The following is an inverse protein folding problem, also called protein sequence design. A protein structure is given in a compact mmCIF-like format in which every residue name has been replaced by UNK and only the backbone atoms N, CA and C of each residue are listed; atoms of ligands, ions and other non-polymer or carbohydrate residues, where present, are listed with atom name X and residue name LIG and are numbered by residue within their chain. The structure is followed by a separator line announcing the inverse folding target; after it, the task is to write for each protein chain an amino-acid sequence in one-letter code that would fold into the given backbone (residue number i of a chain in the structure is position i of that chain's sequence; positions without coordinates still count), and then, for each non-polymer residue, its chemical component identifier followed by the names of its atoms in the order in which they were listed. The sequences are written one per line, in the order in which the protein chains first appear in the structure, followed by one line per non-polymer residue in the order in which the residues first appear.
data_IF_999578745772
#
_entry.id   IF_999578745772
#
_cell.length_a   1.000
_cell.length_b   1.000
_cell.length_c   1.000
_cell.angle_alpha   90.00
_cell.angle_beta   90.00
_cell.angle_gamma   90.00
#
_symmetry.space_group_name_H-M   'P 1'
#
loop_
_entity.id
_entity.type
_entity.pdbx_description
1 polymer ?
#
# COMPACT_ATOMS: atom_id res chain seq x y z
N UNK A 1 11.78 3.35 112.89
CA UNK A 1 10.87 3.34 111.67
C UNK A 1 11.37 3.59 111.14
N UNK A 2 11.88 2.90 109.84
CA UNK A 2 12.47 2.22 108.51
C UNK A 2 11.35 2.52 107.39
N UNK A 3 11.14 3.54 106.96
CA UNK A 3 9.97 3.02 105.94
C UNK A 3 10.70 3.13 104.42
N UNK A 4 10.29 1.60 104.33
CA UNK A 4 10.28 1.55 102.79
C UNK A 4 9.96 2.63 101.17
N UNK A 5 10.48 3.14 100.54
CA UNK A 5 9.85 3.84 99.46
C UNK A 5 9.88 2.80 98.31
N UNK A 6 8.86 2.29 97.63
CA UNK A 6 8.39 1.24 96.69
C UNK A 6 8.20 2.59 95.19
N UNK A 7 9.67 2.69 94.51
CA UNK A 7 9.17 2.93 93.08
C UNK A 7 8.12 2.81 92.21
N UNK A 8 7.47 3.37 91.92
CA UNK A 8 6.72 3.22 90.45
C UNK A 8 7.57 3.83 89.17
N UNK A 9 7.68 3.43 88.13
CA UNK A 9 8.77 3.68 87.08
C UNK A 9 7.51 3.20 86.18
N UNK A 10 6.43 4.33 85.29
CA UNK A 10 5.41 4.12 84.72
C UNK A 10 6.22 3.78 83.01
N UNK A 11 6.15 2.32 82.52
CA UNK A 11 6.87 2.26 81.19
C UNK A 11 5.75 2.96 80.19
N UNK A 12 6.34 3.99 79.19
CA UNK A 12 5.96 4.48 78.19
C UNK A 12 5.28 3.21 77.05
N UNK A 13 4.17 3.45 76.18
CA UNK A 13 3.58 2.78 75.74
C UNK A 13 3.75 3.23 74.30
N UNK A 14 4.42 2.43 73.11
CA UNK A 14 4.76 2.99 72.33
C UNK A 14 3.69 3.34 71.30
N UNK A 15 4.18 4.42 70.83
CA UNK A 15 3.31 4.85 69.84
C UNK A 15 3.29 4.38 68.67
N UNK A 16 2.64 3.75 67.97
CA UNK A 16 2.34 3.24 66.82
C UNK A 16 2.21 4.32 65.87
N UNK A 17 3.18 4.78 65.19
CA UNK A 17 3.44 6.03 64.12
C UNK A 17 2.49 5.17 62.65
N UNK A 18 1.38 5.19 62.50
CA UNK A 18 0.74 4.66 61.58
C UNK A 18 1.36 5.65 60.44
N UNK A 19 2.13 5.57 59.78
CA UNK A 19 2.91 5.75 58.62
C UNK A 19 1.59 6.41 57.54
N UNK A 20 1.21 7.26 57.49
CA UNK A 20 0.01 7.93 56.43
C UNK A 20 0.90 7.61 54.72
N UNK A 21 0.53 6.51 54.02
CA UNK A 21 1.29 6.21 53.19
C UNK A 21 0.29 7.52 52.03
N UNK A 22 1.16 7.89 51.45
CA UNK A 22 0.93 9.16 50.16
C UNK A 22 -0.31 8.50 49.45
N UNK A 23 -0.76 9.11 49.54
CA UNK A 23 -2.31 8.23 48.15
C UNK A 23 -1.84 8.68 47.27
N UNK A 24 -1.77 7.20 46.52
CA UNK A 24 -1.35 7.71 44.76
C UNK A 24 -2.20 8.47 44.48
N UNK A 25 -1.64 9.89 43.87
CA UNK A 25 -2.16 10.31 42.94
C UNK A 25 -2.50 9.77 41.40
N UNK A 26 -4.14 9.05 41.19
CA UNK A 26 -4.18 8.64 39.75
C UNK A 26 -4.18 9.33 39.45
N UNK A 27 -2.85 9.48 38.31
CA UNK A 27 -2.42 10.43 36.80
C UNK A 27 -3.72 9.68 36.13
N UNK A 28 -4.33 11.24 35.82
CA UNK A 28 -5.50 10.43 34.64
C UNK A 28 -4.88 10.13 33.59
N UNK A 29 -5.92 8.98 33.31
CA UNK A 29 -5.21 8.01 32.23
C UNK A 29 -5.12 8.97 30.96
N UNK A 30 -3.73 9.07 30.50
CA UNK A 30 -3.83 9.58 29.54
C UNK A 30 -4.26 9.62 28.09
N UNK A 31 -5.48 10.38 27.62
CA UNK A 31 -6.05 10.23 26.47
C UNK A 31 -5.65 9.28 25.44
N UNK A 32 -5.55 8.33 25.28
CA UNK A 32 -4.75 7.40 24.21
C UNK A 32 -4.52 7.77 22.78
N UNK A 33 -3.63 8.87 22.94
CA UNK A 33 -2.86 9.39 21.54
C UNK A 33 -3.25 8.98 20.57
N UNK A 34 -4.06 9.58 19.54
CA UNK A 34 -4.22 8.41 18.23
C UNK A 34 -2.98 7.99 17.97
N UNK A 35 -3.01 7.04 17.39
CA UNK A 35 -1.13 7.05 16.49
C UNK A 35 -1.72 7.48 15.51
N UNK A 36 -1.08 8.45 14.83
CA UNK A 36 -0.14 8.81 13.63
C UNK A 36 -0.52 8.20 12.89
N UNK A 37 0.32 6.57 12.82
CA UNK A 37 0.90 6.31 11.72
C UNK A 37 0.03 5.30 11.20
N UNK A 38 -1.21 5.18 11.96
CA UNK A 38 -2.93 4.57 11.33
C UNK A 38 -3.89 5.32 10.50
N UNK A 39 -3.91 6.31 11.26
CA UNK A 39 -4.38 7.41 10.60
C UNK A 39 -3.48 7.98 8.86
N UNK A 40 -1.97 7.63 8.86
CA UNK A 40 -1.64 8.01 7.24
C UNK A 40 -1.73 6.71 6.90
N UNK A 41 -1.42 6.09 7.48
CA UNK A 41 -2.02 4.35 6.47
C UNK A 41 -3.50 4.35 5.66
N UNK A 42 -4.42 4.87 6.64
CA UNK A 42 -6.22 4.93 6.36
C UNK A 42 -5.82 6.01 5.16
N UNK A 43 -5.20 7.03 5.21
CA UNK A 43 -5.56 8.47 4.42
C UNK A 43 -5.02 8.03 3.36
N UNK A 44 -3.85 7.34 3.27
CA UNK A 44 -3.26 6.90 1.76
C UNK A 44 -3.97 6.02 1.48
N UNK A 45 -4.80 5.02 2.02
CA UNK A 45 -5.45 3.53 1.83
C UNK A 45 -6.68 4.59 1.09
N UNK A 46 -7.19 5.57 1.37
CA UNK A 46 -8.42 6.15 0.82
C UNK A 46 -7.95 7.00 0.08
N UNK A 47 -6.54 7.63 -0.58
CA UNK A 47 -6.10 8.28 -1.47
C UNK A 47 -6.09 7.80 -2.49
N UNK A 48 -5.52 6.91 -2.55
CA UNK A 48 -5.48 5.75 -3.54
C UNK A 48 -6.36 5.02 -4.38
N UNK A 49 -7.31 4.59 -3.31
CA UNK A 49 -8.82 4.28 -3.56
C UNK A 49 -9.67 5.13 -4.39
N UNK A 50 -9.35 7.05 -4.06
CA UNK A 50 -10.31 7.70 -4.78
C UNK A 50 -9.41 7.79 -6.09
N UNK A 51 -8.15 7.97 -6.09
CA UNK A 51 -7.21 8.07 -7.60
C UNK A 51 -7.32 6.70 -8.42
N UNK A 52 -7.96 5.86 -8.09
CA UNK A 52 -8.28 4.29 -8.55
C UNK A 52 -9.75 5.11 -9.32
N UNK A 53 -10.81 5.53 -8.88
CA UNK A 53 -11.78 5.40 -9.24
C UNK A 53 -12.09 6.50 -10.03
N UNK A 54 -11.24 8.03 -9.85
CA UNK A 54 -10.92 9.18 -10.64
C UNK A 54 -10.42 8.50 -12.41
N UNK A 55 -9.53 7.37 -11.99
CA UNK A 55 -8.86 7.12 -13.64
C UNK A 55 -9.73 5.80 -13.99
N UNK A 56 -10.47 5.22 -13.33
CA UNK A 56 -10.96 4.48 -13.85
C UNK A 56 -12.65 4.83 -14.02
N UNK A 57 -12.86 5.94 -14.04
CA UNK A 57 -14.34 6.55 -13.87
C UNK A 57 -15.25 6.02 -15.49
N UNK A 58 -14.55 5.89 -16.45
CA UNK A 58 -15.04 5.71 -17.61
C UNK A 58 -15.57 4.38 -17.38
N UNK A 59 -14.58 3.11 -17.08
CA UNK A 59 -15.33 1.93 -17.14
C UNK A 59 -16.48 1.66 -15.99
N UNK A 60 -16.29 2.43 -14.92
CA UNK A 60 -17.48 2.28 -13.90
C UNK A 60 -18.71 3.35 -13.78
N UNK A 61 -18.67 3.93 -14.94
CA UNK A 61 -20.18 5.10 -15.38
C UNK A 61 -20.50 4.54 -16.49
N UNK A 62 -19.67 3.93 -17.37
CA UNK A 62 -20.46 3.78 -18.76
C UNK A 62 -19.52 2.23 -19.38
N UNK A 63 -18.93 1.38 -18.63
CA UNK A 63 -18.36 -0.08 -18.99
C UNK A 63 -17.94 0.16 -20.02
N UNK A 64 -16.79 1.60 -20.49
CA UNK A 64 -16.13 2.00 -21.62
C UNK A 64 -14.53 1.84 -20.99
N UNK A 65 -13.76 1.77 -22.23
CA UNK A 65 -11.99 2.05 -22.08
C UNK A 65 -11.81 3.59 -21.73
N UNK A 66 -10.40 4.16 -22.01
CA UNK A 66 -10.16 5.25 -21.13
C UNK A 66 -10.67 6.20 -22.65
N UNK A 67 -10.51 5.65 -23.47
CA UNK A 67 -10.98 6.46 -25.07
C UNK A 67 -12.63 7.08 -25.06
N UNK A 68 -13.37 6.30 -23.96
CA UNK A 68 -14.39 6.74 -24.37
C UNK A 68 -15.36 5.87 -25.25
N UNK A 69 -14.53 4.63 -25.55
CA UNK A 69 -15.22 3.88 -26.16
C UNK A 69 -15.54 2.46 -25.68
N UNK A 70 -16.60 1.81 -26.52
CA UNK A 70 -17.18 0.47 -25.48
C UNK A 70 -15.29 -0.28 -25.42
N UNK A 71 -15.09 -0.96 -24.47
CA UNK A 71 -14.65 -2.08 -24.12
C UNK A 71 -14.28 -3.13 -25.57
N UNK A 72 -13.07 -3.60 -26.07
CA UNK A 72 -13.09 -4.65 -26.89
C UNK A 72 -13.72 -5.73 -26.88
N UNK A 73 -14.71 -6.42 -27.60
CA UNK A 73 -15.32 -8.07 -27.57
C UNK A 73 -14.70 -8.56 -26.84
N UNK A 74 -12.99 -8.56 -28.02
CA UNK A 74 -12.50 -10.28 -27.50
C UNK A 74 -11.31 -10.37 -26.76
N UNK A 75 -11.87 -9.39 -25.35
CA UNK A 75 -10.94 -9.28 -24.46
C UNK A 75 -12.01 -8.61 -22.92
N UNK A 76 -13.19 -8.03 -23.50
CA UNK A 76 -14.05 -7.55 -22.93
C UNK A 76 -14.35 -8.00 -21.11
N UNK A 77 -14.90 -9.58 -21.31
CA UNK A 77 -14.61 -10.20 -20.18
C UNK A 77 -13.78 -10.49 -19.62
N UNK A 78 -12.65 -10.26 -19.84
CA UNK A 78 -11.52 -10.62 -19.42
C UNK A 78 -11.26 -9.17 -18.92
N UNK A 79 -11.38 -8.15 -18.95
CA UNK A 79 -11.19 -7.09 -18.75
C UNK A 79 -11.76 -6.27 -17.35
N UNK A 80 -13.43 -7.08 -18.11
CA UNK A 80 -14.63 -7.03 -16.74
C UNK A 80 -14.28 -8.02 -15.37
N UNK A 81 -13.69 -9.03 -15.14
CA UNK A 81 -13.14 -10.22 -13.99
C UNK A 81 -11.80 -9.64 -13.59
N UNK A 82 -10.77 -9.16 -14.41
CA UNK A 82 -9.29 -8.49 -13.70
C UNK A 82 -10.01 -6.96 -13.03
N UNK A 83 -11.07 -5.94 -13.64
CA UNK A 83 -11.02 -5.08 -13.01
C UNK A 83 -11.81 -5.25 -12.12
N UNK A 84 -13.05 -6.17 -11.74
CA UNK A 84 -13.25 -6.29 -10.98
C UNK A 84 -12.48 -6.57 -9.31
N UNK A 85 -12.02 -7.65 -9.78
CA UNK A 85 -10.68 -8.49 -9.13
C UNK A 85 -10.22 -7.44 -8.57
N UNK A 86 -9.42 -6.20 -8.87
CA UNK A 86 -8.67 -5.34 -8.53
C UNK A 86 -9.60 -4.14 -7.88
N UNK A 87 -10.59 -4.06 -8.20
CA UNK A 87 -11.60 -2.99 -7.44
C UNK A 87 -12.02 -4.03 -5.75
N UNK A 88 -11.63 -5.08 -5.89
CA UNK A 88 -12.02 -5.26 -4.68
C UNK A 88 -10.84 -5.81 -4.13
N UNK A 89 -9.65 -5.52 -4.38
CA UNK A 89 -8.35 -5.42 -3.84
C UNK A 89 -8.32 -4.14 -3.04
N UNK A 90 -8.65 -3.19 -4.07
CA UNK A 90 -8.90 -1.15 -3.46
C UNK A 90 -9.62 -1.69 -2.58
N UNK A 91 -10.25 -1.93 -2.38
CA UNK A 91 -12.29 -1.44 -1.60
C UNK A 91 -11.12 -2.54 -0.20
N UNK A 92 -10.47 -3.94 -0.30
CA UNK A 92 -9.79 -4.30 0.74
C UNK A 92 -8.97 -3.80 1.44
N UNK A 93 -7.72 -3.35 0.71
CA UNK A 93 -6.95 -2.35 0.99
C UNK A 93 -7.37 -0.69 1.80
N UNK A 94 -8.72 -0.50 1.74
CA UNK A 94 -9.06 0.53 2.22
C UNK A 94 -9.95 -0.21 3.49
N UNK A 95 -9.96 -1.26 3.53
CA UNK A 95 -11.35 -1.64 5.11
C UNK A 95 -9.84 -2.71 5.98
N UNK A 96 -9.02 -2.67 5.11
CA UNK A 96 -7.60 -3.21 6.25
C UNK A 96 -7.44 -2.23 7.61
N UNK A 97 -6.90 -1.23 7.55
CA UNK A 97 -6.45 -0.18 8.18
C UNK A 97 -8.06 0.22 8.58
N UNK A 98 -8.76 0.35 8.43
CA UNK A 98 -10.23 0.58 9.04
C UNK A 98 -10.74 -0.23 10.21
N UNK A 99 -10.53 -1.44 9.55
CA UNK A 99 -11.05 -2.64 10.76
C UNK A 99 -9.97 -2.70 11.47
N UNK A 100 -8.58 -2.44 11.92
CA UNK A 100 -7.54 -2.04 12.89
C UNK A 100 -7.72 -1.05 13.90
N UNK A 101 -8.48 -0.12 13.14
CA UNK A 101 -8.68 1.08 13.90
C UNK A 101 -9.82 0.89 14.89
N UNK A 102 -10.98 0.28 14.30
CA UNK A 102 -12.07 -0.72 15.11
C UNK A 102 -11.69 -1.61 15.69
N UNK A 103 -10.51 -2.31 15.91
CA UNK A 103 -9.84 -3.53 16.65
C UNK A 103 -10.37 -4.58 16.64
N UNK A 104 -10.68 -4.86 15.04
CA UNK A 104 -11.73 -5.77 14.61
C UNK A 104 -10.67 -6.71 14.08
N UNK A 105 -9.51 -7.41 15.17
CA UNK A 105 -8.62 -7.81 14.64
C UNK A 105 -9.20 -9.31 13.71
N UNK A 106 -10.36 -9.92 14.23
CA UNK A 106 -10.69 -11.04 13.61
C UNK A 106 -11.30 -11.12 12.29
N UNK A 107 -12.28 -10.12 11.86
CA UNK A 107 -12.06 -9.69 10.31
C UNK A 107 -11.13 -9.01 9.55
N UNK A 108 -9.81 -8.42 10.23
CA UNK A 108 -8.86 -8.35 9.77
C UNK A 108 -8.18 -9.60 8.80
N UNK A 109 -7.75 -10.24 9.96
CA UNK A 109 -7.60 -12.18 9.77
C UNK A 109 -8.62 -12.74 8.54
N UNK A 110 -9.13 -12.86 8.54
CA UNK A 110 -10.14 -13.31 7.66
C UNK A 110 -10.17 -12.93 6.37
N UNK A 111 -10.55 -11.66 6.23
CA UNK A 111 -10.72 -10.93 5.46
C UNK A 111 -9.03 -10.73 4.74
N UNK A 112 -7.72 -10.86 5.20
CA UNK A 112 -7.07 -10.78 4.96
C UNK A 112 -6.18 -12.91 4.16
N UNK A 113 -6.88 -13.44 4.85
CA UNK A 113 -6.76 -14.83 4.07
C UNK A 113 -7.58 -14.69 2.48
N UNK A 114 -8.86 -14.30 2.72
CA UNK A 114 -9.49 -14.16 1.37
C UNK A 114 -8.88 -12.62 0.45
N UNK A 115 -8.08 -11.79 0.69
CA UNK A 115 -6.99 -10.78 -0.09
C UNK A 115 -5.75 -11.72 -0.51
N UNK A 116 -4.97 -12.76 0.15
CA UNK A 116 -3.72 -13.55 -0.32
C UNK A 116 -4.41 -14.42 -1.78
N UNK A 117 -5.52 -15.21 -1.52
CA UNK A 117 -6.26 -15.88 -2.33
C UNK A 117 -6.52 -14.64 -4.06
N UNK A 118 -7.07 -13.73 -3.45
CA UNK A 118 -7.11 -12.89 -4.33
C UNK A 118 -6.23 -12.25 -5.53
N UNK A 119 -4.95 -12.32 -4.42
CA UNK A 119 -3.65 -11.32 -4.63
C UNK A 119 -3.13 -12.42 -6.09
N UNK A 120 -2.91 -13.96 -5.66
CA UNK A 120 -2.65 -14.98 -6.29
C UNK A 120 -3.26 -14.98 -7.77
N UNK A 121 -5.26 -14.87 -7.41
CA UNK A 121 -5.92 -14.24 -8.36
C UNK A 121 -5.00 -13.52 -9.75
N UNK A 122 -5.18 -12.29 -9.04
CA UNK A 122 -4.70 -11.11 -9.67
C UNK A 122 -3.67 -11.09 -9.92
N UNK A 123 -2.54 -11.95 -9.45
CA UNK A 123 -1.07 -12.10 -10.73
C UNK A 123 -1.32 -12.89 -11.88
N UNK A 124 -2.79 -13.73 -11.75
CA UNK A 124 -2.88 -14.93 -13.02
C UNK A 124 -3.65 -13.76 -14.08
N UNK A 125 -4.93 -13.31 -13.64
CA UNK A 125 -5.56 -12.40 -14.44
C UNK A 125 -4.97 -11.00 -14.93
N UNK A 126 -4.26 -10.38 -14.33
CA UNK A 126 -3.74 -9.65 -14.62
C UNK A 126 -2.32 -9.61 -15.69
N UNK A 127 -1.37 -11.19 -16.05
CA UNK A 127 -0.79 -11.48 -16.58
C UNK A 127 -1.85 -11.79 -18.22
N UNK A 128 -2.94 -12.85 -17.84
CA UNK A 128 -3.46 -12.93 -19.02
C UNK A 128 -4.29 -11.53 -19.77
N UNK A 129 -4.39 -10.81 -18.97
CA UNK A 129 -4.58 -9.11 -19.53
C UNK A 129 -3.85 -8.64 -20.17
N UNK A 130 -2.77 -8.47 -19.99
CA UNK A 130 -1.50 -8.32 -20.44
C UNK A 130 -1.28 -8.77 -22.08
N UNK A 131 -1.34 -10.18 -21.64
CA UNK A 131 -0.88 -10.98 -23.00
C UNK A 131 -2.08 -10.75 -24.10
N UNK A 132 -3.04 -10.96 -23.44
CA UNK A 132 -4.28 -11.38 -24.67
C UNK A 132 -5.01 -9.68 -24.91
N UNK A 133 -4.65 -8.64 -24.22
CA UNK A 133 -4.89 -7.40 -24.95
C UNK A 133 -3.78 -7.51 -25.86
N UNK A 134 -2.74 -7.73 -25.64
CA UNK A 134 -1.63 -7.00 -26.76
C UNK A 134 -1.46 -8.44 -28.22
N UNK A 135 -2.07 -9.82 -27.74
CA UNK A 135 -2.90 -10.02 -29.06
C UNK A 135 -3.64 -9.82 -30.18
N UNK A 136 -4.73 -9.14 -29.12
CA UNK A 136 -5.91 -9.42 -29.56
C UNK A 136 -6.38 -8.17 -30.21
N UNK A 137 -5.66 -6.57 -29.43
CA UNK A 137 -6.07 -6.01 -29.97
C UNK A 137 -4.79 -4.85 -30.74
N UNK A 138 -5.22 -4.11 -32.16
CA UNK A 138 -3.98 -4.20 -33.18
C UNK A 138 -4.64 -2.63 -32.76
N UNK A 139 -3.44 -1.78 -32.45
CA UNK A 139 -3.66 -0.20 -31.95
C UNK A 139 -2.16 0.44 -32.50
N UNK A 140 -2.43 1.05 -33.40
CA UNK A 140 -1.12 1.81 -33.54
C UNK A 140 -0.71 2.74 -32.37
N UNK A 141 -1.23 3.27 -31.31
CA UNK A 141 -1.00 3.66 -30.03
C UNK A 141 0.26 3.72 -29.79
N UNK A 142 1.63 4.58 -29.55
CA UNK A 142 1.89 4.72 -28.95
C UNK A 142 2.40 5.69 -27.49
N UNK A 143 3.11 5.00 -26.22
CA UNK A 143 2.44 5.27 -25.19
C UNK A 143 3.77 5.56 -24.02
N UNK A 144 3.97 6.53 -24.09
CA UNK A 144 5.55 7.08 -23.33
C UNK A 144 6.75 6.65 -24.72
N UNK A 145 6.70 6.56 -25.71
CA UNK A 145 7.63 6.51 -26.72
C UNK A 145 7.19 4.78 -26.93
N UNK A 146 6.53 4.11 -26.19
CA UNK A 146 6.80 2.73 -26.69
C UNK A 146 5.43 2.16 -27.41
N UNK A 147 5.75 1.42 -28.28
CA UNK A 147 4.60 0.68 -29.38
C UNK A 147 4.06 -0.96 -28.13
N UNK A 148 3.03 -1.05 -28.62
CA UNK A 148 2.06 -1.56 -27.88
C UNK A 148 2.85 -3.40 -27.14
N UNK A 149 3.63 -3.75 -27.68
CA UNK A 149 4.72 -4.84 -27.29
C UNK A 149 5.56 -4.10 -26.25
N UNK A 150 6.47 -3.20 -26.63
CA UNK A 150 7.52 -2.92 -25.92
C UNK A 150 6.28 -2.12 -24.68
N UNK A 151 5.86 -1.62 -24.55
CA UNK A 151 4.69 -1.51 -23.66
C UNK A 151 4.46 -2.21 -22.62
N UNK A 152 4.44 -3.85 -22.89
CA UNK A 152 4.18 -4.86 -21.77
C UNK A 152 4.88 -4.63 -20.39
N UNK A 153 6.19 -4.39 -20.71
CA UNK A 153 7.46 -3.96 -19.78
C UNK A 153 6.32 -3.62 -18.64
N UNK A 154 5.71 -2.61 -18.68
CA UNK A 154 4.91 -2.11 -17.44
C UNK A 154 4.14 -2.77 -16.87
N UNK A 155 2.84 -3.18 -17.21
CA UNK A 155 1.72 -4.31 -16.20
C UNK A 155 2.50 -5.34 -16.36
N UNK A 156 3.82 -6.04 -16.66
CA UNK A 156 4.01 -7.76 -16.38
C UNK A 156 5.44 -6.82 -14.99
N UNK A 157 6.10 -5.85 -15.06
CA UNK A 157 6.83 -5.24 -14.03
C UNK A 157 6.00 -4.86 -13.13
N UNK A 158 4.79 -4.33 -12.77
CA UNK A 158 3.54 -4.14 -12.20
C UNK A 158 3.18 -5.41 -11.26
N UNK A 159 3.38 -6.25 -12.02
CA UNK A 159 2.12 -7.54 -11.39
C UNK A 159 3.88 -8.32 -10.59
N UNK A 160 4.73 -8.18 -11.43
CA UNK A 160 5.97 -8.87 -10.20
C UNK A 160 6.16 -8.57 -9.46
N UNK A 161 6.64 -6.55 -9.24
CA UNK A 161 6.59 -6.09 -8.17
C UNK A 161 5.04 -6.43 -6.97
N UNK A 162 4.11 -6.47 -7.58
CA UNK A 162 3.32 -6.74 -6.80
C UNK A 162 2.91 -8.45 -5.87
N UNK A 163 2.98 -8.89 -6.70
CA UNK A 163 3.63 -10.58 -6.36
C UNK A 163 4.67 -10.71 -5.14
N UNK A 164 6.21 -9.60 -5.51
CA UNK A 164 7.04 -9.77 -4.31
C UNK A 164 6.56 -8.85 -3.23
N UNK A 165 5.85 -7.87 -3.51
CA UNK A 165 5.67 -7.32 -1.89
C UNK A 165 4.28 -7.65 -1.44
N UNK A 166 3.81 -8.17 -2.16
CA UNK A 166 2.17 -8.61 -1.65
C UNK A 166 3.15 -10.17 -0.66
N UNK A 167 3.61 -11.11 -1.62
CA UNK A 167 4.34 -11.94 -0.58
C UNK A 167 5.09 -11.72 0.19
N UNK A 168 6.16 -11.27 0.03
CA UNK A 168 6.88 -10.14 1.65
C UNK A 168 5.91 -9.82 3.04
N UNK A 169 5.07 -9.21 2.52
CA UNK A 169 4.00 -8.67 3.34
C UNK A 169 3.33 -9.61 3.75
N UNK A 170 2.74 -10.67 3.24
CA UNK A 170 1.91 -11.71 3.81
C UNK A 170 3.36 -12.63 4.66
N UNK A 171 3.99 -13.26 4.11
CA UNK A 171 5.30 -13.47 4.73
C UNK A 171 5.52 -13.29 6.61
N UNK A 172 5.25 -11.95 6.44
CA UNK A 172 5.97 -10.91 7.50
C UNK A 172 4.33 -10.49 8.19
N UNK A 173 3.33 -11.09 7.80
CA UNK A 173 1.93 -10.72 8.82
C UNK A 173 2.30 -10.50 10.50
N UNK A 174 2.96 -11.17 10.99
CA UNK A 174 3.43 -10.98 12.41
C UNK A 174 4.33 -9.76 12.98
N UNK A 175 4.80 -9.03 11.94
CA UNK A 175 5.44 -7.75 11.94
C UNK A 175 5.07 -6.75 11.01
N UNK A 176 4.18 -6.37 11.93
CA UNK A 176 3.43 -4.83 10.80
C UNK A 176 4.18 -4.05 10.91
N UNK A 177 6.06 -3.24 11.29
CA UNK A 177 6.43 -2.94 10.58
C UNK A 177 7.42 -3.22 9.56
N UNK A 178 6.48 -4.41 8.53
CA UNK A 178 7.38 -4.61 7.08
C UNK A 178 6.18 -4.93 6.55
N UNK A 179 5.04 -5.47 7.40
CA UNK A 179 3.27 -6.48 6.67
C UNK A 179 3.00 -4.78 5.98
N UNK A 180 2.77 -4.15 7.22
CA UNK A 180 1.95 -2.49 6.34
C UNK A 180 2.72 -1.69 5.49
N UNK A 181 4.04 -1.43 5.06
CA UNK A 181 4.88 -1.13 4.27
C UNK A 181 5.06 -2.28 3.19
N UNK A 182 5.12 -2.91 3.07
CA UNK A 182 4.96 -4.06 1.59
C UNK A 182 3.15 -3.88 1.14
N UNK A 183 2.68 -4.37 2.05
CA UNK A 183 0.85 -3.86 1.49
C UNK A 183 0.33 -2.44 0.80
N UNK A 184 1.14 -1.47 1.27
CA UNK A 184 1.27 -0.13 0.91
C UNK A 184 2.09 -0.26 -0.82
N UNK A 185 2.90 -0.52 -0.86
CA UNK A 185 4.24 -0.95 -1.79
C UNK A 185 3.64 -1.64 -2.96
N UNK A 186 3.15 -2.96 -2.74
CA UNK A 186 2.19 -3.70 -3.45
C UNK A 186 0.66 -2.81 -3.99
N UNK A 187 0.09 -1.97 -3.48
CA UNK A 187 -0.56 -1.21 -4.13
C UNK A 187 -0.38 -0.27 -4.92
N UNK A 188 0.93 0.63 -4.53
CA UNK A 188 1.78 1.90 -5.02
C UNK A 188 2.26 0.97 -6.69
N UNK A 189 2.35 -0.06 -6.73
CA UNK A 189 3.08 -0.78 -7.81
C UNK A 189 2.20 -0.73 -9.18
N UNK A 190 1.28 -1.12 -8.80
CA UNK A 190 -0.05 -1.30 -9.41
C UNK A 190 -0.89 -0.33 -9.93
N UNK A 191 -0.81 1.05 -9.34
CA UNK A 191 -1.45 2.09 -9.66
C UNK A 191 -0.96 2.97 -10.43
N UNK A 192 0.03 2.69 -11.17
CA UNK A 192 0.30 3.00 -12.99
C UNK A 192 -1.16 2.81 -13.91
N UNK A 193 -1.55 2.16 -13.34
CA UNK A 193 -2.91 1.77 -14.35
C UNK A 193 -3.96 3.10 -14.12
N UNK A 194 -3.95 3.25 -12.77
CA UNK A 194 -5.50 3.91 -12.41
C UNK A 194 -4.64 5.76 -12.72
N UNK A 195 -3.68 6.18 -12.24
CA UNK A 195 -3.16 7.49 -12.03
C UNK A 195 -2.93 7.75 -13.89
N UNK A 196 -2.32 7.56 -14.33
CA UNK A 196 -2.63 7.52 -15.78
C UNK A 196 -3.76 7.85 -16.93
N UNK A 197 -4.78 7.23 -16.11
CA UNK A 197 -5.68 7.30 -16.81
C UNK A 197 -6.61 9.03 -16.42
N UNK A 198 -6.02 9.92 -15.57
CA UNK A 198 -6.03 11.01 -15.19
C UNK A 198 -5.71 11.95 -15.75
N UNK A 199 -6.34 12.99 -16.85
CA UNK A 199 -5.85 13.72 -17.47
C UNK A 199 -4.98 14.66 -17.56
N UNK A 200 -5.21 15.48 -16.07
CA UNK A 200 -5.11 16.25 -15.04
C UNK A 200 -2.72 15.75 -14.63
N UNK A 201 -2.52 14.70 -14.52
CA UNK A 201 -1.39 14.40 -14.34
C UNK A 201 -0.94 13.92 -15.75
N UNK A 202 -1.27 14.37 -16.61
CA UNK A 202 -0.52 13.97 -18.36
C UNK A 202 0.55 15.15 -18.44
N UNK A 203 0.37 16.47 -18.05
CA UNK A 203 1.32 17.30 -18.18
C UNK A 203 2.09 17.33 -17.22
N UNK A 204 1.90 16.55 -15.56
CA UNK A 204 3.79 16.51 -15.14
C UNK A 204 4.49 14.87 -15.47
N UNK A 205 3.84 14.26 -16.30
CA UNK A 205 4.39 13.19 -16.56
C UNK A 205 5.01 12.47 -18.04
N UNK A 206 4.75 13.50 -19.27
CA UNK A 206 5.36 12.96 -20.26
C UNK A 206 6.10 14.09 -20.97
N UNK A 207 6.49 15.00 -20.41
CA UNK A 207 6.94 16.53 -21.04
C UNK A 207 8.51 17.21 -20.09
N UNK A 208 8.88 16.51 -19.26
CA UNK A 208 9.64 16.45 -18.14
C UNK A 208 10.90 15.07 -18.62
N UNK A 209 11.98 14.71 -17.98
CA UNK A 209 12.97 14.18 -17.64
C UNK A 209 12.67 12.89 -17.08
N UNK A 210 11.88 13.13 -15.90
CA UNK A 210 11.66 12.04 -15.25
C UNK A 210 10.38 11.33 -15.50
N UNK A 211 9.30 11.91 -16.65
CA UNK A 211 8.72 11.05 -17.63
C UNK A 211 9.17 10.26 -18.26
N UNK A 212 10.28 10.32 -18.90
CA UNK A 212 11.11 9.42 -19.60
C UNK A 212 11.90 8.40 -18.85
N UNK A 213 12.45 8.58 -17.42
CA UNK A 213 13.10 7.65 -16.52
C UNK A 213 12.01 6.72 -16.39
N UNK A 214 10.64 7.13 -15.33
CA UNK A 214 10.22 6.53 -14.68
C UNK A 214 8.66 6.02 -15.51
N UNK A 215 8.60 6.79 -16.77
CA UNK A 215 7.16 6.63 -17.70
C UNK A 215 5.96 6.63 -16.67
N UNK A 216 4.89 5.59 -16.99
CA UNK A 216 3.35 5.54 -16.56
C UNK A 216 3.59 5.49 -14.29
N UNK A 217 5.41 5.44 -14.15
CA UNK A 217 5.13 4.92 -12.46
C UNK A 217 5.59 6.95 -11.98
N UNK A 218 5.74 7.45 -12.14
CA UNK A 218 6.39 8.86 -11.76
C UNK A 218 5.37 9.14 -10.47
N UNK A 219 4.11 9.24 -11.04
CA UNK A 219 2.86 9.71 -10.07
C UNK A 219 2.61 8.97 -8.83
N UNK A 220 2.50 7.65 -9.26
CA UNK A 220 2.59 6.27 -8.10
C UNK A 220 4.00 6.30 -6.76
N UNK A 221 5.36 6.94 -7.61
CA UNK A 221 6.73 7.16 -6.84
C UNK A 221 6.41 8.23 -6.07
N UNK A 222 6.13 9.46 -6.85
CA UNK A 222 6.07 10.61 -6.13
C UNK A 222 4.99 10.50 -5.21
N UNK A 223 3.40 9.96 -4.91
CA UNK A 223 3.12 9.53 -3.77
C UNK A 223 3.57 8.41 -2.26
N UNK A 224 4.68 7.72 -3.37
CA UNK A 224 5.24 6.65 -2.09
C UNK A 224 6.53 7.69 -1.41
N UNK A 225 7.07 8.53 -2.51
CA UNK A 225 7.93 9.78 -1.78
C UNK A 225 7.18 10.72 -0.12
N UNK A 226 6.31 11.12 -0.66
CA UNK A 226 5.15 12.11 -0.19
C UNK A 226 4.89 11.36 0.82
N UNK A 227 4.47 10.09 1.15
CA UNK A 227 3.94 9.19 2.33
C UNK A 227 5.18 8.53 3.06
N UNK A 228 6.14 8.59 2.61
CA UNK A 228 7.65 8.39 3.26
C UNK A 228 8.03 9.60 4.29
N UNK A 229 8.03 11.14 3.54
CA UNK A 229 8.16 11.76 3.84
C UNK A 229 7.68 12.49 5.22
N UNK A 230 5.87 12.47 4.76
CA UNK A 230 4.62 12.75 5.91
C UNK A 230 5.22 11.61 6.66
N UNK A 231 5.73 10.32 7.12
CA UNK A 231 5.72 9.17 7.80
C UNK A 231 6.90 9.87 8.48
N UNK A 232 7.76 10.09 7.90
CA UNK A 232 9.27 10.79 8.74
C UNK A 232 9.16 11.56 9.19
N UNK A 233 8.55 13.09 8.84
CA UNK A 233 8.08 14.16 9.60
C UNK A 233 7.01 14.00 11.12
N UNK A 234 6.43 12.91 10.63
CA UNK A 234 5.08 12.88 12.03
C UNK A 234 6.06 11.92 12.76
N UNK A 235 6.78 10.96 12.07
CA UNK A 235 7.32 9.82 13.44
C UNK A 235 8.45 10.30 14.06
N UNK A 236 9.15 11.58 13.26
CA UNK A 236 10.31 11.50 13.20
C UNK A 236 11.84 10.29 13.46
N UNK A 237 11.11 9.88 12.57
CA UNK A 237 11.43 7.86 12.22
C UNK A 237 11.79 7.79 11.12
N UNK A 238 12.70 6.94 10.34
CA UNK A 238 12.80 6.55 9.11
C UNK A 238 12.43 5.18 9.00
N UNK A 239 11.32 4.74 7.77
CA UNK A 239 10.69 4.11 7.55
C UNK A 239 11.86 3.17 6.50
N UNK A 240 12.85 2.29 6.68
CA UNK A 240 13.66 1.35 6.14
C UNK A 240 13.32 0.74 5.00
N UNK A 241 12.44 -0.01 5.48
CA UNK A 241 11.63 -1.23 4.50
C UNK A 241 10.68 -0.48 3.69
N UNK A 242 9.95 0.32 4.15
CA UNK A 242 9.18 1.24 2.83
C UNK A 242 10.47 2.03 1.94
N UNK A 243 11.19 2.58 2.51
CA UNK A 243 12.12 3.35 1.38
C UNK A 243 13.14 2.24 0.53
N UNK A 244 13.45 1.27 0.91
CA UNK A 244 13.81 -0.02 0.35
C UNK A 244 13.46 -0.28 -0.72
N UNK A 245 12.10 -0.31 -0.48
CA UNK A 245 11.47 -1.13 -1.39
C UNK A 245 10.70 -0.35 -2.47
N UNK A 246 10.54 1.30 -1.96
CA UNK A 246 10.31 2.35 -2.85
C UNK A 246 11.59 2.83 -4.06
N UNK A 247 12.65 2.56 -3.18
CA UNK A 247 13.78 2.48 -4.24
C UNK A 247 14.08 1.37 -4.87
N UNK A 248 13.71 0.41 -5.07
CA UNK A 248 13.78 -0.69 -5.34
C UNK A 248 12.74 -0.79 -6.81
N UNK A 249 11.57 -0.28 -6.24
CA UNK A 249 10.56 -0.36 -7.47
C UNK A 249 11.03 1.05 -8.68
N UNK A 250 11.25 2.22 -8.03
CA UNK A 250 11.76 2.91 -8.68
C UNK A 250 12.91 2.56 -9.57
N UNK A 251 13.87 2.13 -8.77
CA UNK A 251 15.15 1.37 -9.99
C UNK A 251 14.67 0.02 -10.99
N UNK A 252 13.76 -0.71 -10.35
CA UNK A 252 12.71 -1.73 -11.44
C UNK A 252 12.08 -1.09 -12.53
N UNK A 253 11.26 0.17 -12.56
CA UNK A 253 10.78 0.77 -13.47
C UNK A 253 11.57 1.90 -13.99
N UNK A 254 12.33 2.07 -13.66
CA UNK A 254 13.73 2.80 -14.32
C UNK A 254 14.34 1.78 -15.33
N UNK A 255 14.72 0.36 -15.02
CA UNK A 255 15.26 -0.20 -16.03
C UNK A 255 14.53 -0.93 -16.68
N UNK A 256 12.80 -0.94 -16.69
CA UNK A 256 12.12 -1.38 -17.29
C UNK A 256 11.67 -0.45 -18.66
N UNK A 257 11.82 0.63 -18.45
CA UNK A 257 11.87 1.27 -19.57
C UNK A 257 13.27 1.60 -20.34
N UNK A 258 14.49 1.10 -19.91
CA UNK A 258 15.49 1.20 -20.77
C UNK A 258 15.31 -0.37 -21.41
N UNK A 259 15.03 -1.46 -20.63
CA UNK A 259 14.44 -2.92 -21.26
C UNK A 259 13.59 -2.71 -22.74
N UNK A 260 12.39 -1.94 -22.56
CA UNK A 260 11.44 -2.11 -23.52
C UNK A 260 11.85 -1.87 -24.40
N UNK A 261 12.57 -1.01 -25.43
CA UNK A 261 12.91 -0.85 -26.50
C UNK A 261 13.78 -1.79 -27.85
N UNK A 262 14.80 -2.89 -26.66
CA UNK A 262 15.41 -3.79 -26.87
C UNK A 262 15.06 -4.73 -27.75
N UNK A 263 15.92 -5.59 -28.58
CA UNK A 263 15.65 -6.27 -29.04
C UNK A 263 15.36 -7.68 -28.36
N UNK A 264 16.03 -8.01 -27.06
CA UNK A 264 15.57 -9.30 -26.21
C UNK A 264 14.24 -8.82 -26.03
N UNK A 265 13.93 -7.72 -25.56
CA UNK A 265 12.57 -7.75 -25.04
C UNK A 265 11.39 -7.92 -26.07
N UNK A 266 11.48 -7.79 -27.28
CA UNK A 266 10.36 -7.88 -28.04
C UNK A 266 11.25 -9.45 -28.45
N UNK A 267 12.14 -10.09 -28.70
CA UNK A 267 11.85 -11.61 -28.68
C UNK A 267 10.77 -12.27 -27.49
N UNK A 268 11.41 -11.65 -26.23
CA UNK A 268 10.58 -12.18 -25.39
C UNK A 268 9.22 -11.70 -25.22
N UNK A 269 8.35 -11.02 -25.31
CA UNK A 269 6.96 -10.40 -26.17
C UNK A 269 7.04 -11.25 -26.66
N UNK A 270 7.14 -11.46 -27.98
CA UNK A 270 7.16 -12.38 -29.29
C UNK A 270 6.48 -13.61 -28.74
N UNK A 271 7.63 -14.24 -27.51
CA UNK A 271 7.54 -15.60 -27.54
C UNK A 271 6.36 -15.61 -26.40
N UNK A 272 5.71 -14.86 -25.48
CA UNK A 272 4.58 -14.56 -24.73
C UNK A 272 3.41 -14.32 -25.50
N UNK A 273 3.47 -13.60 -26.91
CA UNK A 273 2.16 -13.26 -27.91
C UNK A 273 1.97 -14.07 -28.79
N UNK A 274 3.45 -15.54 -29.10
CA UNK A 274 2.63 -16.01 -30.35
C UNK A 274 1.81 -17.27 -29.72
#
# INVERSE_FOLDING_TARGET
MAALQVGFNPTPLPMNSDAVRPVATVRPALTSRANPERFLYLGFSALLFVLMLLGFRQFYLHGHAVSGQPLPPPVRTLLIVHGTAMTTWMALFLVQPLLIASRNHRLHMSLGLFGAGLAACIVVLGTWTAIATTQKIHTDLVRYGLNRRQFMVVPLGDIGAFAVFVGIGIWNRKKPKIHAPMMLLATLAIMAAATNRIPEFHGLGASNVWGHVFGPHLIPLAVGVLFLATKSALTRSFDRWFAGGLAGCALLFALGMHLAPTAAWDRFVTFLTS
#
